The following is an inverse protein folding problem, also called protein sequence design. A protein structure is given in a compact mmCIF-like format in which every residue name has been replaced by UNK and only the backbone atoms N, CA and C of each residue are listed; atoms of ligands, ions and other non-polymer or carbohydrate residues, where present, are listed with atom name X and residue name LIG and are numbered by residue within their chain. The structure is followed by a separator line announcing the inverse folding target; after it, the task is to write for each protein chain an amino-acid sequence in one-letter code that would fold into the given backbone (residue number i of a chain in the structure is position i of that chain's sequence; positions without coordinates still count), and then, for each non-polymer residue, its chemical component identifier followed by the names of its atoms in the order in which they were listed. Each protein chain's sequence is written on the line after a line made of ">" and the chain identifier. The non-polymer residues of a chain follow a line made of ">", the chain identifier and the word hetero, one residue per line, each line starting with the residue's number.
data_IF_679120160215
#
_entry.id   IF_679120160215
#
_cell.length_a   1.000
_cell.length_b   1.000
_cell.length_c   1.000
_cell.angle_alpha   90.00
_cell.angle_beta   90.00
_cell.angle_gamma   90.00
#
_symmetry.space_group_name_H-M   'P 1'
#
loop_
_entity.id
_entity.type
_entity.pdbx_description
1 polymer ?
#
# COMPACT_ATOMS: atom_id res chain seq x y z
N UNK A 1 -18.24 -15.21 -13.42
CA UNK A 1 -17.42 -14.20 -12.72
C UNK A 1 -16.23 -14.02 -12.33
N UNK A 2 -15.64 -12.85 -12.39
CA UNK A 2 -14.10 -12.53 -12.34
C UNK A 2 -13.96 -11.10 -11.52
N UNK A 3 -12.52 -11.38 -11.17
CA UNK A 3 -12.68 -9.96 -10.03
C UNK A 3 -12.60 -9.18 -11.35
N UNK A 4 -13.09 -7.69 -10.76
CA UNK A 4 -12.78 -6.88 -12.23
C UNK A 4 -11.52 -5.70 -12.28
N UNK A 5 -10.66 -6.04 -11.14
CA UNK A 5 -9.14 -6.10 -11.40
C UNK A 5 -8.18 -6.83 -11.96
N UNK A 6 -8.68 -8.37 -12.50
CA UNK A 6 -7.89 -9.01 -12.53
C UNK A 6 -8.31 -9.10 -14.21
N UNK A 7 -9.75 -8.65 -14.46
CA UNK A 7 -10.35 -8.25 -15.95
C UNK A 7 -9.73 -7.39 -16.80
N UNK A 8 -9.26 -6.15 -15.74
CA UNK A 8 -9.04 -4.95 -15.96
C UNK A 8 -7.45 -5.08 -16.14
N UNK A 9 -6.68 -5.52 -15.64
CA UNK A 9 -5.32 -6.04 -15.89
C UNK A 9 -5.40 -6.96 -17.00
N UNK A 10 -6.08 -7.08 -17.15
CA UNK A 10 -5.88 -8.65 -18.29
C UNK A 10 -5.77 -7.72 -19.18
N UNK A 11 -6.73 -7.20 -19.64
CA UNK A 11 -6.89 -5.93 -20.61
C UNK A 11 -5.67 -5.40 -21.27
N UNK A 12 -5.26 -4.59 -20.31
CA UNK A 12 -3.91 -3.56 -19.87
C UNK A 12 -2.99 -4.20 -20.77
N UNK A 13 -2.79 -5.78 -19.56
CA UNK A 13 -1.76 -6.89 -19.96
C UNK A 13 -1.99 -6.72 -21.90
N UNK A 14 -2.64 -7.97 -22.07
CA UNK A 14 -3.05 -7.77 -23.71
C UNK A 14 -2.60 -6.46 -25.00
N UNK A 15 -3.05 -5.32 -24.35
CA UNK A 15 -2.60 -4.19 -25.31
C UNK A 15 -1.07 -3.93 -25.08
N UNK A 16 -0.61 -4.24 -23.92
CA UNK A 16 1.05 -4.22 -23.64
C UNK A 16 1.82 -5.27 -24.41
N UNK A 17 0.93 -6.52 -24.54
CA UNK A 17 1.32 -7.79 -25.56
C UNK A 17 1.48 -7.31 -27.10
N UNK A 18 0.09 -6.88 -27.81
CA UNK A 18 -0.03 -6.81 -28.94
C UNK A 18 0.87 -5.24 -29.34
N UNK A 19 1.11 -4.55 -28.31
CA UNK A 19 1.96 -3.28 -28.38
C UNK A 19 3.51 -3.91 -28.80
N UNK A 20 3.93 -5.06 -27.93
CA UNK A 20 5.39 -5.20 -27.80
C UNK A 20 6.00 -6.13 -29.55
N UNK A 21 4.63 -7.14 -30.12
CA UNK A 21 4.23 -7.39 -31.26
C UNK A 21 4.90 -6.40 -32.39
N UNK A 22 3.67 -5.15 -32.23
CA UNK A 22 3.91 -4.47 -33.30
C UNK A 22 5.25 -3.57 -33.36
N UNK A 23 6.17 -3.37 -32.17
CA UNK A 23 7.55 -3.27 -32.30
C UNK A 23 8.54 -3.74 -32.96
N UNK A 24 8.07 -5.49 -32.50
CA UNK A 24 9.08 -6.38 -33.01
C UNK A 24 8.77 -6.84 -34.42
N UNK A 25 7.40 -6.29 -35.07
CA UNK A 25 7.08 -6.22 -36.55
C UNK A 25 7.76 -5.51 -37.23
N UNK A 26 7.74 -3.84 -36.29
CA UNK A 26 8.60 -2.62 -37.40
C UNK A 26 9.62 -3.60 -37.32
N UNK A 27 10.67 -3.79 -36.24
CA UNK A 27 12.17 -4.19 -36.39
C UNK A 27 12.08 -4.94 -37.96
N UNK A 28 11.37 -6.17 -37.92
CA UNK A 28 11.65 -7.04 -38.72
C UNK A 28 11.63 -6.52 -40.52
N UNK A 29 10.72 -5.07 -40.11
CA UNK A 29 9.98 -4.67 -41.72
C UNK A 29 11.41 -3.51 -42.00
N UNK A 30 12.00 -3.16 -40.43
CA UNK A 30 13.30 -1.83 -41.09
C UNK A 30 14.37 -3.04 -41.47
N UNK A 31 14.68 -4.10 -40.96
CA UNK A 31 16.10 -5.21 -41.32
C UNK A 31 15.78 -5.27 -43.14
N UNK A 32 14.31 -5.67 -43.18
CA UNK A 32 13.89 -6.13 -44.60
C UNK A 32 14.25 -4.59 -45.42
N UNK A 33 13.65 -3.40 -45.37
CA UNK A 33 13.86 -2.33 -46.03
C UNK A 33 15.41 -2.18 -45.93
N UNK A 34 16.62 -1.96 -44.99
CA UNK A 34 17.75 -2.32 -45.16
C UNK A 34 18.47 -3.00 -45.97
N UNK A 35 18.21 -4.10 -46.58
CA UNK A 35 18.45 -5.05 -47.14
C UNK A 35 18.47 -5.07 -48.68
N UNK A 36 17.28 -3.57 -48.69
CA UNK A 36 16.81 -3.76 -50.27
C UNK A 36 17.54 -2.88 -50.93
N UNK A 37 17.71 -2.32 -52.12
CA UNK A 37 18.43 -1.26 -52.38
C UNK A 37 17.60 0.27 -52.62
N UNK A 38 16.58 0.14 -53.11
CA UNK A 38 15.73 0.87 -53.30
C UNK A 38 14.52 1.51 -51.94
N UNK A 39 14.50 0.65 -50.89
CA UNK A 39 14.09 0.83 -49.70
C UNK A 39 14.94 1.17 -48.56
N UNK A 40 15.98 1.08 -48.46
CA UNK A 40 16.81 1.83 -47.38
C UNK A 40 16.87 3.06 -47.40
N UNK A 41 16.38 3.63 -48.32
CA UNK A 41 16.05 5.38 -47.83
C UNK A 41 14.78 5.75 -47.68
N UNK A 42 13.76 4.85 -47.32
CA UNK A 42 12.31 5.30 -47.19
C UNK A 42 12.11 4.81 -45.56
N UNK A 43 10.83 5.87 -45.38
CA UNK A 43 10.63 6.07 -43.82
C UNK A 43 9.85 4.33 -43.26
N UNK A 44 10.65 3.39 -42.21
CA UNK A 44 9.80 2.60 -41.45
C UNK A 44 8.23 2.64 -41.40
N UNK A 45 7.72 1.57 -41.82
CA UNK A 45 6.13 2.24 -41.11
C UNK A 45 6.23 1.25 -39.80
N UNK A 46 5.58 2.45 -38.42
CA UNK A 46 5.87 2.26 -37.63
C UNK A 46 4.00 2.57 -37.09
N UNK A 47 3.17 1.62 -36.67
CA UNK A 47 2.36 1.62 -35.62
C UNK A 47 2.18 2.22 -34.32
N UNK A 48 1.69 3.48 -33.72
CA UNK A 48 1.88 4.01 -32.54
C UNK A 48 0.17 4.13 -32.18
N UNK A 49 -0.37 2.87 -31.50
CA UNK A 49 -2.01 3.30 -30.22
C UNK A 49 -1.45 4.31 -29.36
N UNK A 50 -1.35 5.53 -29.38
CA UNK A 50 -1.10 6.62 -28.45
C UNK A 50 -2.65 6.88 -27.77
N UNK A 51 -3.55 6.75 -27.76
CA UNK A 51 -4.77 6.38 -26.57
C UNK A 51 -5.68 5.69 -27.51
N UNK A 52 -6.25 4.46 -26.24
CA UNK A 52 -7.43 3.59 -26.74
C UNK A 52 -8.15 3.86 -25.67
N UNK A 53 -9.52 3.61 -26.22
CA UNK A 53 -10.75 3.72 -25.52
C UNK A 53 -11.61 2.61 -25.92
N UNK A 54 -11.97 2.37 -24.22
CA UNK A 54 -12.59 1.01 -24.65
C UNK A 54 -13.88 1.32 -23.39
N UNK A 55 -15.30 1.10 -24.29
CA UNK A 55 -16.19 0.97 -23.25
C UNK A 55 -16.68 -0.48 -23.36
N UNK A 56 -16.47 -1.05 -22.24
CA UNK A 56 -17.18 -2.58 -21.54
C UNK A 56 -17.95 -2.97 -20.91
N UNK A 57 -19.21 -3.11 -21.49
CA UNK A 57 -20.42 -3.78 -20.51
C UNK A 57 -19.89 -4.44 -19.74
N UNK A 58 -20.13 -4.26 -18.16
CA UNK A 58 -20.76 -5.27 -17.07
C UNK A 58 -21.56 -5.16 -16.51
N UNK A 59 -22.07 -6.32 -15.61
CA UNK A 59 -22.98 -6.60 -14.69
C UNK A 59 -22.32 -6.87 -13.22
N UNK A 60 -22.80 -5.83 -12.46
CA UNK A 60 -21.93 -6.14 -10.73
C UNK A 60 -22.87 -6.85 -10.01
N UNK A 61 -21.97 -8.34 -9.28
CA UNK A 61 -22.79 -9.52 -9.20
C UNK A 61 -22.91 -9.26 -8.00
N UNK A 62 -21.63 -8.92 -7.21
CA UNK A 62 -21.54 -8.83 -5.52
C UNK A 62 -20.48 -7.38 -5.18
N UNK A 63 -21.25 -6.78 -4.59
CA UNK A 63 -20.18 -5.84 -3.78
C UNK A 63 -20.11 -6.14 -2.97
N UNK A 64 -18.61 -7.17 -2.45
CA UNK A 64 -18.24 -7.35 -1.10
C UNK A 64 -18.40 -5.88 -0.34
N UNK A 65 -19.23 -5.72 0.46
CA UNK A 65 -19.62 -4.82 1.31
C UNK A 65 -19.18 -5.90 2.82
N UNK A 66 -17.74 -5.90 2.54
CA UNK A 66 -16.76 -5.74 3.72
C UNK A 66 -17.11 -4.31 4.27
N UNK A 67 -18.21 -4.21 5.01
CA UNK A 67 -18.09 -3.02 5.98
C UNK A 67 -16.61 -2.91 6.55
N UNK A 68 -16.23 -1.62 6.43
CA UNK A 68 -15.05 -0.73 7.25
C UNK A 68 -15.31 -1.73 8.61
N UNK A 69 -14.73 -2.86 9.38
CA UNK A 69 -14.59 -3.45 10.56
C UNK A 69 -14.17 -2.34 11.37
N UNK A 70 -14.66 -1.41 12.13
CA UNK A 70 -13.75 -0.08 12.60
C UNK A 70 -12.39 -0.39 12.92
N UNK A 71 -11.38 -0.38 12.48
CA UNK A 71 -9.91 -0.69 12.74
C UNK A 71 -9.51 -0.24 13.65
N UNK A 72 -9.37 -1.46 14.53
CA UNK A 72 -9.19 -1.12 15.97
C UNK A 72 -7.36 -1.67 15.95
N UNK A 73 -6.66 -0.53 15.88
CA UNK A 73 -5.02 -1.25 15.79
C UNK A 73 -4.66 -2.18 17.14
N UNK A 74 -5.29 -1.58 18.14
CA UNK A 74 -5.12 -1.81 19.56
C UNK A 74 -6.10 -2.83 20.07
N UNK A 75 -5.73 -4.16 20.50
CA UNK A 75 -6.16 -4.51 21.61
C UNK A 75 -5.94 -3.46 23.19
N UNK A 76 -7.13 -2.85 23.53
CA UNK A 76 -6.93 -2.06 24.81
C UNK A 76 -6.37 -2.84 26.12
N UNK A 77 -7.07 -4.08 26.41
CA UNK A 77 -6.96 -4.50 27.25
C UNK A 77 -5.85 -5.47 27.36
N UNK A 78 -5.37 -5.85 26.42
CA UNK A 78 -3.88 -6.72 26.20
C UNK A 78 -2.28 -5.43 26.42
N UNK A 79 -2.68 -4.51 25.41
CA UNK A 79 -1.89 -3.65 25.81
C UNK A 79 -1.17 -2.82 26.94
N UNK A 80 -2.75 -2.08 26.94
CA UNK A 80 -2.35 -1.48 28.69
C UNK A 80 -1.57 -2.15 30.00
N UNK A 81 -2.86 -3.09 29.50
CA UNK A 81 -1.95 -4.93 30.59
C UNK A 81 -0.45 -5.00 30.15
N UNK A 82 0.13 -4.93 29.48
CA UNK A 82 1.40 -5.24 29.18
C UNK A 82 2.60 -4.09 29.35
N UNK A 83 1.79 -2.55 29.09
CA UNK A 83 2.47 -1.19 29.40
C UNK A 83 2.58 -1.27 31.28
N UNK A 84 1.43 -1.15 31.51
CA UNK A 84 1.94 -1.48 32.81
C UNK A 84 2.63 -2.91 33.49
N UNK A 85 2.74 -4.26 32.69
CA UNK A 85 3.99 -4.91 33.35
C UNK A 85 5.00 -4.48 33.26
N UNK A 86 5.07 -3.54 32.04
CA UNK A 86 6.78 -3.45 31.35
C UNK A 86 6.99 -2.23 32.90
N UNK A 87 6.33 -0.99 33.07
CA UNK A 87 6.56 -0.24 34.44
C UNK A 87 6.83 -0.80 35.65
N UNK A 88 6.18 -1.98 35.96
CA UNK A 88 6.39 -3.20 36.83
C UNK A 88 7.98 -3.36 37.27
N UNK A 89 8.29 -4.13 35.97
CA UNK A 89 9.55 -4.81 35.85
C UNK A 89 10.34 -4.22 35.67
N UNK A 90 10.02 -3.00 35.10
CA UNK A 90 11.33 -1.70 35.12
C UNK A 90 11.88 -1.53 36.49
N UNK A 91 10.57 -0.98 37.45
CA UNK A 91 11.16 -0.85 38.59
C UNK A 91 11.31 -2.12 39.39
N UNK A 92 11.36 -2.93 39.37
CA UNK A 92 11.74 -4.65 39.72
C UNK A 92 10.96 -4.45 41.26
N UNK A 93 9.63 -4.05 41.13
CA UNK A 93 8.07 -4.47 42.00
C UNK A 93 7.34 -5.39 41.64
N UNK A 94 7.11 -6.09 42.46
CA UNK A 94 6.11 -7.09 42.68
C UNK A 94 4.36 -6.72 42.53
N UNK A 95 4.19 -5.48 42.91
CA UNK A 95 2.97 -4.31 43.01
C UNK A 95 3.33 -3.17 43.07
N UNK A 96 2.75 -1.83 43.00
CA UNK A 96 2.38 -0.77 43.04
C UNK A 96 1.15 -0.65 44.52
N UNK A 97 1.24 0.16 45.11
CA UNK A 97 0.69 0.48 45.99
C UNK A 97 -1.07 0.79 45.28
N UNK A 98 -2.26 1.01 46.02
CA UNK A 98 -3.46 0.81 45.53
C UNK A 98 -3.74 2.29 44.97
N UNK A 99 -3.18 3.47 45.37
CA UNK A 99 -3.29 4.84 44.47
C UNK A 99 -2.36 5.07 43.39
N UNK A 100 -1.47 4.43 43.65
CA UNK A 100 -0.08 4.44 41.97
C UNK A 100 -1.03 3.89 41.49
N UNK A 101 -1.07 2.34 41.17
CA UNK A 101 -1.62 1.84 40.43
C UNK A 101 -2.77 2.31 39.91
N UNK A 102 -3.85 2.88 40.20
CA UNK A 102 -5.13 3.41 39.98
C UNK A 102 -4.88 4.37 39.28
N UNK A 103 -3.74 5.47 39.40
CA UNK A 103 -2.95 6.48 38.58
C UNK A 103 -2.27 5.78 37.68
N UNK A 104 -1.50 4.88 37.42
CA UNK A 104 -0.47 4.64 36.25
C UNK A 104 -1.89 3.94 35.07
N UNK A 105 -2.76 2.97 35.55
CA UNK A 105 -3.56 2.06 34.68
C UNK A 105 -4.62 3.90 34.26
N UNK A 106 -5.10 4.48 34.59
CA UNK A 106 -5.98 5.45 34.31
C UNK A 106 -4.55 6.62 33.18
N UNK A 107 -3.37 6.66 33.54
CA UNK A 107 -2.68 7.39 33.04
C UNK A 107 -2.38 6.14 31.74
N UNK A 108 -2.12 5.50 31.67
CA UNK A 108 -1.44 4.40 30.28
C UNK A 108 -2.92 4.55 29.28
N UNK A 109 -4.03 4.59 29.54
CA UNK A 109 -5.48 4.64 28.82
C UNK A 109 -5.32 5.65 28.38
N UNK A 110 -5.05 6.21 28.81
CA UNK A 110 -5.41 8.03 28.50
C UNK A 110 -4.55 8.56 27.33
N UNK A 111 -2.94 8.08 27.42
CA UNK A 111 -2.20 7.69 26.28
C UNK A 111 -2.30 6.73 25.31
N UNK A 112 -3.40 6.04 25.35
CA UNK A 112 -3.36 4.75 24.85
C UNK A 112 -4.59 5.32 23.40
N UNK A 113 -5.65 5.62 24.28
CA UNK A 113 -6.93 6.34 23.30
C UNK A 113 -6.01 7.18 22.53
N UNK A 114 -4.86 8.66 22.96
CA UNK A 114 -4.45 9.21 21.92
C UNK A 114 -3.51 8.40 20.82
N UNK A 115 -2.55 7.64 20.96
CA UNK A 115 -2.04 6.57 20.57
C UNK A 115 -3.41 5.99 19.45
N UNK A 116 -4.24 4.56 19.96
CA UNK A 116 -5.22 4.38 19.15
C UNK A 116 -5.94 5.77 17.85
N UNK A 117 -6.14 7.11 18.28
CA UNK A 117 -6.82 8.31 17.62
C UNK A 117 -5.35 8.10 16.24
N UNK A 118 -4.26 8.13 17.05
CA UNK A 118 -3.23 8.29 15.87
C UNK A 118 -2.45 7.48 14.78
N UNK A 119 -3.14 6.29 15.17
CA UNK A 119 -2.63 4.99 14.07
C UNK A 119 -4.26 5.12 13.63
N UNK A 120 -5.39 5.60 14.00
CA UNK A 120 -5.99 5.42 13.18
C UNK A 120 -6.19 6.40 11.68
N UNK A 121 -5.57 7.24 12.26
CA UNK A 121 -5.62 8.72 11.15
C UNK A 121 -4.32 8.70 10.01
N UNK A 122 -2.82 8.09 10.86
CA UNK A 122 -2.23 8.13 10.20
C UNK A 122 -1.32 6.75 10.01
N UNK A 123 -0.16 6.61 8.61
CA UNK A 123 0.25 5.34 8.83
C UNK A 123 1.56 4.85 9.41
N UNK A 124 2.19 6.30 10.06
CA UNK A 124 3.54 6.06 10.66
C UNK A 124 3.40 5.50 12.17
N UNK A 125 3.26 4.22 12.14
CA UNK A 125 3.10 3.91 13.54
C UNK A 125 4.14 3.50 14.27
N UNK A 126 5.14 3.84 14.01
CA UNK A 126 6.73 3.74 15.10
C UNK A 126 6.57 4.91 15.35
N UNK A 127 6.69 5.94 14.99
CA UNK A 127 6.41 7.51 15.66
C UNK A 127 5.70 7.87 16.92
N UNK A 128 4.22 7.30 16.19
CA UNK A 128 3.21 7.67 17.65
C UNK A 128 3.54 6.89 18.81
N UNK A 129 4.00 5.17 18.72
CA UNK A 129 4.19 4.33 19.53
C UNK A 129 5.50 4.92 20.25
N UNK A 130 6.36 5.60 19.47
CA UNK A 130 7.46 6.44 20.18
C UNK A 130 7.10 7.68 21.27
N UNK A 131 6.29 8.13 20.67
CA UNK A 131 5.69 9.58 21.39
C UNK A 131 4.72 8.64 22.85
N UNK A 132 4.00 7.98 22.28
CA UNK A 132 3.43 7.11 23.50
C UNK A 132 4.36 6.83 24.89
N UNK A 133 5.36 5.96 24.00
CA UNK A 133 6.47 5.73 24.90
C UNK A 133 7.50 6.46 25.68
N UNK A 134 7.35 7.49 25.10
CA UNK A 134 8.06 9.18 25.41
C UNK A 134 7.19 9.56 26.57
N UNK A 135 5.64 9.51 26.34
CA UNK A 135 5.00 10.03 27.63
C UNK A 135 4.64 9.59 28.44
N UNK A 136 4.41 7.93 28.53
CA UNK A 136 4.52 7.50 29.71
C UNK A 136 5.43 7.11 30.38
N UNK A 137 6.33 7.46 29.87
CA UNK A 137 8.24 6.89 30.73
C UNK A 137 7.69 8.52 31.97
N UNK A 138 7.94 9.71 30.85
CA UNK A 138 7.75 11.33 31.46
C UNK A 138 6.89 11.16 32.95
N UNK A 139 5.95 10.68 32.89
CA UNK A 139 4.53 11.01 33.75
C UNK A 139 4.94 9.89 34.80
N UNK A 140 5.33 8.84 33.96
CA UNK A 140 5.93 7.95 35.13
C UNK A 140 7.03 7.49 35.99
N UNK A 141 7.91 8.42 35.59
CA UNK A 141 9.25 9.15 36.30
C UNK A 141 8.45 10.10 37.43
N UNK A 142 7.76 11.25 37.15
CA UNK A 142 7.30 12.31 37.87
C UNK A 142 6.49 11.89 38.81
N UNK A 143 6.10 10.68 38.87
CA UNK A 143 5.17 10.11 40.09
C UNK A 143 6.07 9.34 40.84
N UNK A 144 7.21 8.30 40.35
CA UNK A 144 7.90 7.46 40.68
C UNK A 144 8.91 7.77 41.60
N UNK A 145 9.20 7.56 43.10
CA UNK A 145 10.34 8.27 43.98
C UNK A 145 11.47 7.71 43.66
N UNK A 146 11.57 6.80 42.61
CA UNK A 146 13.34 6.58 42.34
C UNK A 146 13.73 6.44 41.39
N UNK A 147 14.82 6.94 40.84
CA UNK A 147 15.53 7.13 39.84
C UNK A 147 15.75 6.06 38.91
N UNK A 148 15.14 6.10 37.91
CA UNK A 148 14.90 4.92 37.07
C UNK A 148 15.49 6.19 35.61
N UNK A 149 15.78 4.94 34.34
CA UNK A 149 16.99 5.41 33.71
C UNK A 149 15.68 5.87 32.35
N UNK A 150 15.37 7.20 31.67
CA UNK A 150 14.32 7.39 30.78
C UNK A 150 14.39 6.75 29.76
N UNK A 151 15.65 6.67 29.35
CA UNK A 151 16.10 5.87 27.88
C UNK A 151 15.56 5.02 27.60
N UNK A 152 15.91 4.08 28.65
CA UNK A 152 15.92 2.47 28.85
C UNK A 152 14.41 2.07 29.30
N UNK A 153 13.93 3.10 29.87
CA UNK A 153 12.34 2.41 30.04
C UNK A 153 11.49 3.21 28.27
N UNK A 154 11.56 4.09 28.09
CA UNK A 154 10.97 4.50 26.46
C UNK A 154 11.52 3.26 25.45
N UNK A 155 12.40 2.80 25.76
CA UNK A 155 13.29 1.82 24.90
C UNK A 155 12.29 0.25 24.57
N UNK A 156 11.73 -0.06 26.07
CA UNK A 156 11.86 -0.90 26.47
C UNK A 156 10.01 -1.33 26.08
N UNK A 157 9.38 0.31 26.38
CA UNK A 157 8.00 0.29 25.91
C UNK A 157 7.64 -0.06 24.64
N UNK A 158 8.68 0.78 24.02
CA UNK A 158 8.48 1.07 22.43
C UNK A 158 8.72 -0.85 21.56
N UNK A 159 9.50 -1.41 22.27
CA UNK A 159 9.90 -2.62 21.69
C UNK A 159 9.17 -3.82 21.97
N UNK A 160 8.66 -3.59 23.58
CA UNK A 160 7.45 -5.02 23.49
C UNK A 160 6.30 -4.56 23.57
N UNK A 161 5.59 -3.25 23.12
CA UNK A 161 4.62 -2.88 22.50
C UNK A 161 4.62 -2.65 21.03
N UNK A 162 5.53 -2.98 19.92
CA UNK A 162 5.37 -2.80 18.72
C UNK A 162 4.66 -3.72 17.97
N UNK A 163 4.54 -5.21 18.60
CA UNK A 163 4.05 -6.20 18.23
C UNK A 163 2.70 -6.70 18.36
N UNK A 164 2.54 -5.81 19.29
CA UNK A 164 0.35 -5.74 19.64
C UNK A 164 -0.57 -4.66 19.09
N UNK A 165 0.39 -3.77 18.25
CA UNK A 165 0.03 -2.77 17.02
C UNK A 165 -0.41 -3.47 15.83
N UNK A 166 -1.61 -4.05 15.36
CA UNK A 166 -2.03 -4.36 14.61
C UNK A 166 -1.75 -2.82 13.20
N UNK A 167 -1.45 -3.79 12.31
CA UNK A 167 -0.96 -2.86 11.00
C UNK A 167 -2.28 -3.18 9.87
N UNK A 168 -3.10 -1.56 9.71
CA UNK A 168 -4.15 -1.22 8.53
C UNK A 168 -4.10 -2.57 7.47
N UNK A 169 -4.88 -3.66 7.64
CA UNK A 169 -4.74 -4.57 6.44
C UNK A 169 -5.83 -3.99 5.43
N UNK A 170 -5.04 -3.29 4.35
CA UNK A 170 -6.18 -3.39 3.67
C UNK A 170 -7.50 -3.92 3.00
N UNK A 171 -8.40 -3.58 3.19
CA UNK A 171 -9.15 -4.50 2.66
C UNK A 171 -8.97 -4.67 1.20
N UNK A 172 -9.27 -5.45 0.69
CA UNK A 172 -8.83 -5.84 -0.86
C UNK A 172 -10.43 -6.02 -1.46
N UNK A 173 -11.05 -4.70 -1.46
CA UNK A 173 -12.30 -4.73 -2.51
C UNK A 173 -12.41 -5.21 -3.49
N UNK A 174 -12.82 -6.81 -3.42
CA UNK A 174 -13.39 -7.66 -4.20
C UNK A 174 -14.67 -7.38 -4.89
N UNK A 175 -14.45 -6.63 -6.16
CA UNK A 175 -15.81 -6.47 -6.80
C UNK A 175 -15.75 -7.46 -7.86
N UNK A 176 -17.00 -8.19 -7.79
CA UNK A 176 -17.02 -9.40 -8.88
C UNK A 176 -17.97 -8.64 -9.86
N UNK A 177 -17.78 -9.10 -11.10
CA UNK A 177 -18.40 -8.49 -12.21
C UNK A 177 -18.78 -10.13 -13.39
N UNK A 178 -19.84 -9.78 -13.92
CA UNK A 178 -19.93 -10.43 -15.46
C UNK A 178 -19.70 -9.82 -16.39
N UNK A 179 -18.90 -10.46 -17.52
CA UNK A 179 -18.21 -9.74 -18.67
C UNK A 179 -18.42 -10.78 -19.80
N UNK A 180 -18.94 -11.77 -19.25
CA UNK A 180 -18.87 -13.28 -20.50
C UNK A 180 -20.39 -12.62 -21.38
N UNK A 181 -20.59 -12.78 -22.81
CA UNK A 181 -21.47 -11.75 -23.58
C UNK A 181 -23.11 -12.74 -23.39
N UNK A 182 -22.82 -13.97 -23.47
CA UNK A 182 -24.15 -14.52 -23.36
C UNK A 182 -24.89 -14.47 -22.16
N UNK A 183 -24.20 -14.62 -20.87
CA UNK A 183 -24.29 -14.22 -19.57
C UNK A 183 -24.96 -12.53 -19.33
N UNK A 184 -24.27 -11.69 -19.97
CA UNK A 184 -24.71 -10.44 -20.16
C UNK A 184 -26.27 -10.03 -20.66
N UNK A 185 -26.49 -10.79 -21.96
CA UNK A 185 -27.72 -10.76 -22.58
C UNK A 185 -28.73 -11.26 -22.11
N UNK A 186 -28.60 -12.61 -20.75
CA UNK A 186 -29.60 -12.52 -19.84
C UNK A 186 -29.72 -11.59 -19.00
N UNK A 187 -28.85 -10.47 -18.72
CA UNK A 187 -29.27 -9.47 -17.71
C UNK A 187 -29.98 -8.34 -18.20
N UNK A 188 -31.01 -7.83 -17.28
CA UNK A 188 -32.27 -6.36 -17.87
C UNK A 188 -31.04 -5.41 -17.83
N UNK A 189 -31.14 -5.01 -19.15
CA UNK A 189 -30.14 -3.49 -19.66
C UNK A 189 -30.05 -2.14 -18.38
N UNK A 190 -30.90 -2.45 -17.81
CA UNK A 190 -31.13 -1.54 -16.21
C UNK A 190 -30.09 -1.68 -15.37
N UNK A 191 -29.54 -3.53 -14.95
CA UNK A 191 -28.43 -4.03 -14.67
C UNK A 191 -27.37 -3.79 -15.58
N UNK A 192 -26.87 -3.10 -15.88
CA UNK A 192 -25.48 -3.37 -17.24
C UNK A 192 -24.86 -1.69 -16.56
N UNK A 193 -23.79 -1.71 -16.39
CA UNK A 193 -23.06 -1.32 -16.20
C UNK A 193 -21.56 -1.10 -17.15
N UNK A 194 -21.74 0.52 -17.92
CA UNK A 194 -20.64 0.90 -18.87
C UNK A 194 -19.28 1.18 -18.08
N UNK A 195 -17.99 0.33 -18.03
CA UNK A 195 -17.33 1.11 -17.84
C UNK A 195 -16.06 1.96 -18.93
N UNK A 196 -16.29 2.96 -19.05
CA UNK A 196 -15.40 3.68 -20.06
C UNK A 196 -13.98 4.13 -19.49
N UNK A 197 -12.81 2.74 -19.82
CA UNK A 197 -11.77 3.15 -20.16
C UNK A 197 -10.66 3.73 -20.80
N UNK A 198 -9.62 5.01 -20.25
CA UNK A 198 -8.63 5.27 -21.31
C UNK A 198 -7.49 4.84 -21.25
N UNK A 199 -6.73 4.63 -21.80
CA UNK A 199 -5.44 4.15 -21.96
C UNK A 199 -4.70 4.65 -22.20
N UNK A 200 -3.94 5.56 -21.73
CA UNK A 200 -2.85 6.61 -22.35
C UNK A 200 -1.70 5.55 -22.26
N UNK A 201 -0.44 5.93 -23.29
CA UNK A 201 0.88 5.26 -22.94
C UNK A 201 1.68 6.29 -22.61
N UNK A 202 2.56 5.72 -21.96
CA UNK A 202 3.68 6.24 -20.80
C UNK A 202 5.05 5.73 -21.30
N UNK A 203 5.96 6.51 -22.07
CA UNK A 203 6.93 5.53 -22.24
C UNK A 203 8.54 5.78 -21.23
N UNK A 204 9.05 4.07 -21.51
CA UNK A 204 10.32 4.68 -20.43
C UNK A 204 11.24 4.53 -21.75
N UNK A 205 12.51 5.21 -21.19
CA UNK A 205 13.39 5.40 -22.36
C UNK A 205 14.66 4.74 -21.25
N UNK A 206 16.04 4.03 -22.11
CA UNK A 206 17.09 3.66 -21.43
C UNK A 206 18.09 4.89 -22.44
N UNK A 207 18.42 5.49 -21.21
CA UNK A 207 19.36 6.83 -21.44
C UNK A 207 20.30 6.42 -21.03
N UNK A 208 21.90 6.37 -21.94
CA UNK A 208 23.02 5.79 -21.71
C UNK A 208 23.83 7.17 -21.80
N UNK A 209 24.92 7.10 -21.02
CA UNK A 209 26.35 8.10 -20.63
C UNK A 209 27.00 7.73 -20.62
N UNK A 210 28.29 8.19 -20.86
CA UNK A 210 29.83 7.73 -20.52
C UNK A 210 29.75 9.07 -19.00
N UNK A 211 30.44 8.39 -18.34
CA UNK A 211 30.56 9.60 -17.21
C UNK A 211 32.01 10.34 -17.24
N UNK A 212 32.43 11.27 -16.63
CA UNK A 212 33.79 11.57 -16.49
C UNK A 212 35.05 10.50 -16.41
N UNK A 213 34.74 9.58 -15.82
CA UNK A 213 35.77 8.39 -16.10
C UNK A 213 35.76 7.05 -17.19
N UNK A 214 34.80 7.62 -18.65
CA UNK A 214 34.67 6.83 -19.18
C UNK A 214 34.47 5.33 -19.03
N UNK A 215 33.24 5.64 -17.39
CA UNK A 215 32.22 4.48 -17.72
C UNK A 215 30.81 5.19 -18.28
N UNK A 216 30.57 3.40 -19.05
CA UNK A 216 28.93 4.13 -19.61
C UNK A 216 27.88 3.43 -18.36
N UNK A 217 27.51 4.71 -18.04
CA UNK A 217 26.32 4.28 -16.99
C UNK A 217 25.03 4.34 -18.09
N UNK A 218 24.05 3.50 -17.48
CA UNK A 218 22.35 3.25 -18.43
C UNK A 218 21.42 3.44 -17.11
N UNK A 219 20.75 4.23 -17.59
CA UNK A 219 19.49 4.71 -16.60
C UNK A 219 18.42 4.21 -17.32
N UNK A 220 17.02 3.69 -17.01
CA UNK A 220 16.16 3.71 -17.28
C UNK A 220 15.09 5.09 -16.92
N UNK A 221 15.01 6.17 -17.70
CA UNK A 221 13.62 7.29 -17.51
C UNK A 221 12.70 7.20 -18.33
N UNK A 222 11.16 7.80 -17.24
CA UNK A 222 10.36 8.45 -18.13
C UNK A 222 10.33 9.04 -19.26
N UNK A 223 9.85 9.11 -20.84
CA UNK A 223 9.75 9.52 -21.76
C UNK A 223 9.11 10.95 -21.47
#
# INVERSE_FOLDING_TARGET
>A
MVNLNEYLGGIATSIAEARLMSDLKSLEIAEKFAKHDLLKHFTIPRFKAQNIELTIPVAISELSNDYEQDYEPINNIEFNSQAYNILKNTSKVNSFDRKTSTLLRSLIAEETDILEKNLKANENNNEFLNQFSMRVAERFLSIYPKKLDYNSLTKQLQLNLKSLISSKQVVKQNTKVIVEAHKLNEIKPENIVQIKMTLNEEGMEWYTSENDNGEIESKLLPE
#
